data_IF_245386385735
#
_entry.id   IF_245386385735
#
_cell.length_a   1.000
_cell.length_b   1.000
_cell.length_c   1.000
_cell.angle_alpha   90.00
_cell.angle_beta   90.00
_cell.angle_gamma   90.00
#
_symmetry.space_group_name_H-M   'P 1'
#
loop_
_entity.id
_entity.type
_entity.pdbx_description
1 polymer ?
#
# COMPACT_ATOMS: atom_id res chain seq x y z
N UNK A 1 3.40 -13.68 1.15
CA UNK A 1 4.03 -12.54 0.70
C UNK A 1 4.68 -11.87 1.38
N UNK A 2 6.01 -10.62 0.71
CA UNK A 2 6.02 -10.11 1.39
C UNK A 2 5.43 -8.39 1.88
N UNK A 3 5.24 -8.22 3.50
CA UNK A 3 4.49 -7.06 3.98
C UNK A 3 6.10 -6.16 3.75
N UNK A 4 6.19 -4.80 2.77
CA UNK A 4 6.72 -4.03 3.12
C UNK A 4 6.79 -2.74 3.88
N UNK A 5 7.16 -2.32 4.98
CA UNK A 5 6.80 -0.97 5.74
C UNK A 5 7.69 0.14 5.44
N UNK A 6 7.70 1.28 4.62
CA UNK A 6 8.45 2.08 4.00
C UNK A 6 7.79 3.43 4.30
N UNK A 7 9.52 4.07 5.90
CA UNK A 7 9.00 5.52 5.60
C UNK A 7 10.06 6.05 4.62
N UNK A 8 9.56 6.77 4.59
CA UNK A 8 10.10 7.97 3.66
C UNK A 8 9.62 9.53 3.90
N UNK A 9 10.74 10.54 3.49
CA UNK A 9 10.44 11.71 3.08
C UNK A 9 9.77 12.18 2.22
N UNK A 10 8.83 12.98 2.57
CA UNK A 10 8.13 13.33 1.07
C UNK A 10 8.20 15.09 1.27
N UNK A 11 9.13 15.00 0.18
CA UNK A 11 9.02 16.55 -0.10
C UNK A 11 7.81 17.51 -0.58
N UNK A 12 6.85 16.22 -1.26
CA UNK A 12 5.64 17.80 -1.46
C UNK A 12 4.84 18.14 -0.23
N UNK A 13 5.31 16.69 0.90
CA UNK A 13 4.09 17.36 2.33
C UNK A 13 5.40 17.69 3.14
N UNK A 14 6.48 18.07 2.93
CA UNK A 14 7.31 18.27 3.82
C UNK A 14 7.80 17.97 5.14
N UNK A 15 7.52 16.31 4.91
CA UNK A 15 7.56 15.45 6.12
C UNK A 15 7.76 13.86 6.43
N UNK A 16 7.94 13.23 7.16
CA UNK A 16 8.38 11.97 7.25
C UNK A 16 6.50 11.23 6.72
N UNK A 17 6.72 10.48 6.10
CA UNK A 17 5.59 9.62 5.89
C UNK A 17 5.48 8.53 5.33
N UNK A 18 4.57 7.38 5.58
CA UNK A 18 4.59 6.13 5.38
C UNK A 18 3.52 5.27 4.51
N UNK A 19 4.15 4.42 3.66
CA UNK A 19 3.33 3.36 2.89
C UNK A 19 3.60 2.24 3.25
N UNK A 20 2.85 1.30 3.50
CA UNK A 20 2.65 -0.30 3.11
C UNK A 20 2.44 -0.87 1.74
N UNK A 21 2.97 -1.92 1.69
CA UNK A 21 3.33 -2.22 -0.12
C UNK A 21 3.33 -3.83 0.63
N UNK A 22 2.23 -4.41 -0.17
CA UNK A 22 2.50 -6.05 -0.33
C UNK A 22 3.21 -6.19 -1.59
N UNK A 23 4.26 -7.10 -1.95
CA UNK A 23 5.03 -7.57 -3.01
C UNK A 23 4.33 -9.20 -2.73
N UNK A 24 4.09 -9.48 -4.06
CA UNK A 24 3.54 -11.11 -4.60
C UNK A 24 4.77 -11.98 -3.87
N UNK A 25 4.33 -13.20 -3.69
CA UNK A 25 5.74 -14.75 -3.04
C UNK A 25 5.73 -15.09 -4.46
N UNK A 26 7.20 -15.26 -4.76
CA UNK A 26 7.78 -15.92 -6.44
C UNK A 26 6.93 -17.31 -5.84
N UNK A 27 6.68 -18.16 -5.08
CA UNK A 27 6.56 -19.65 -4.68
C UNK A 27 5.31 -19.71 -4.83
N UNK A 28 3.85 -18.91 -4.92
CA UNK A 28 2.89 -18.98 -4.66
C UNK A 28 2.29 -18.32 -5.78
N UNK A 29 2.81 -17.74 -7.13
CA UNK A 29 1.91 -17.07 -7.94
C UNK A 29 2.70 -17.72 -9.56
N UNK A 30 1.58 -17.56 -10.44
CA UNK A 30 1.90 -17.94 -11.58
C UNK A 30 3.30 -16.61 -12.25
N UNK A 31 4.05 -17.14 -13.11
CA UNK A 31 4.63 -15.74 -13.60
C UNK A 31 5.50 -15.27 -12.42
N UNK A 32 6.49 -15.98 -11.70
CA UNK A 32 7.44 -15.26 -10.49
C UNK A 32 8.33 -14.13 -11.01
N UNK A 33 9.17 -14.70 -12.35
CA UNK A 33 9.60 -13.92 -12.76
C UNK A 33 9.64 -12.91 -13.96
N UNK A 34 8.35 -12.59 -13.78
CA UNK A 34 7.58 -11.41 -14.45
C UNK A 34 8.03 -9.96 -14.03
N UNK A 35 8.53 -9.29 -14.98
CA UNK A 35 9.28 -7.92 -14.31
C UNK A 35 8.16 -6.61 -14.23
N UNK A 36 7.34 -7.01 -15.23
CA UNK A 36 5.98 -6.65 -15.22
C UNK A 36 5.19 -6.67 -14.67
N UNK A 37 4.82 -6.70 -13.03
CA UNK A 37 3.52 -6.87 -11.97
C UNK A 37 2.58 -5.66 -12.42
N UNK A 38 1.25 -6.07 -12.30
CA UNK A 38 0.13 -5.23 -11.91
C UNK A 38 0.23 -4.80 -10.65
N UNK A 39 -0.02 -3.42 -10.84
CA UNK A 39 -0.28 -2.34 -9.23
C UNK A 39 -1.41 -2.12 -8.36
N UNK A 40 -1.83 -2.50 -7.88
CA UNK A 40 -3.23 -1.84 -7.10
C UNK A 40 -2.92 -0.93 -5.94
N UNK A 41 -3.21 0.56 -6.22
CA UNK A 41 -3.28 1.23 -5.63
C UNK A 41 -4.42 1.13 -4.24
N UNK A 42 -4.78 0.80 -3.17
CA UNK A 42 -5.47 0.47 -2.01
C UNK A 42 -5.62 2.00 -1.16
N UNK A 43 -6.78 2.52 -1.44
CA UNK A 43 -6.59 3.94 -0.52
C UNK A 43 -7.65 3.69 0.77
N UNK A 44 -7.17 4.24 1.97
CA UNK A 44 -8.53 3.98 3.05
C UNK A 44 -9.11 5.28 3.04
N UNK A 45 -10.40 5.37 3.92
CA UNK A 45 -11.11 5.88 4.24
C UNK A 45 -10.54 6.86 5.37
N UNK A 46 -11.80 7.90 5.45
CA UNK A 46 -11.41 8.87 6.71
C UNK A 46 -11.22 7.79 8.04
N UNK A 47 -10.55 8.57 8.72
CA UNK A 47 -9.88 7.85 10.31
C UNK A 47 -9.35 6.99 10.43
N UNK A 48 -8.78 6.68 8.43
CA UNK A 48 -8.10 5.79 8.19
C UNK A 48 -6.27 6.08 8.38
N UNK A 49 -5.50 5.03 7.69
CA UNK A 49 -4.62 5.35 7.29
C UNK A 49 -3.70 4.27 6.55
N UNK A 50 -1.99 3.91 5.85
CA UNK A 50 -1.75 2.84 5.79
C UNK A 50 -1.83 1.65 6.08
N UNK A 51 -2.14 1.64 7.28
CA UNK A 51 -2.46 0.22 7.55
C UNK A 51 -4.02 -0.23 7.99
N UNK A 52 -4.73 0.83 7.62
CA UNK A 52 -6.18 0.18 7.80
C UNK A 52 -6.55 -0.92 6.85
N UNK A 53 -6.47 -1.24 5.39
CA UNK A 53 -6.73 -2.57 5.26
C UNK A 53 -5.90 -3.70 5.45
N UNK A 54 -4.51 -3.48 6.05
CA UNK A 54 -3.69 -5.07 6.82
C UNK A 54 -4.58 -5.07 8.23
N UNK A 55 -5.15 -4.45 8.77
CA UNK A 55 -5.70 -4.31 10.23
C UNK A 55 -6.98 -4.37 10.17
N UNK A 56 -7.73 -3.85 9.30
CA UNK A 56 -9.33 -4.44 9.17
C UNK A 56 -9.80 -5.62 8.05
N UNK A 57 -9.07 -6.16 7.60
CA UNK A 57 -9.46 -6.91 6.47
C UNK A 57 -8.52 -8.27 6.00
N UNK A 58 -8.88 -8.90 5.20
CA UNK A 58 -7.95 -10.26 4.99
C UNK A 58 -6.84 -9.85 3.38
N UNK A 59 -6.69 -8.96 3.27
CA UNK A 59 -6.67 -8.73 2.06
C UNK A 59 -5.04 -9.33 1.87
N UNK A 60 -4.12 -9.44 2.65
CA UNK A 60 -2.81 -10.45 2.61
C UNK A 60 -3.07 -11.69 2.43
N UNK A 61 -3.86 -12.08 3.01
CA UNK A 61 -4.60 -13.67 2.71
C UNK A 61 -5.10 -13.83 1.18
N UNK A 62 -6.30 -12.68 1.05
CA UNK A 62 -7.00 -13.06 -0.48
C UNK A 62 -5.65 -12.72 -1.31
N UNK A 63 -4.46 -12.06 -1.60
CA UNK A 63 -4.02 -11.84 -2.59
C UNK A 63 -2.45 -13.01 -2.86
N UNK A 64 -2.69 -13.56 -1.70
CA UNK A 64 -1.40 -14.39 -1.45
C UNK A 64 -1.10 -15.30 -2.81
N UNK A 65 -2.00 -15.70 -3.60
CA UNK A 65 -1.34 -16.46 -4.45
C UNK A 65 -1.65 -16.03 -6.18
N UNK A 66 -2.03 -14.51 -5.89
CA UNK A 66 -1.65 -13.54 -7.13
C UNK A 66 -1.26 -12.82 -7.49
N UNK A 67 -0.25 -12.59 -8.51
CA UNK A 67 0.98 -11.63 -8.48
C UNK A 67 0.14 -10.17 -9.03
N UNK A 68 0.30 -9.82 -7.71
CA UNK A 68 0.01 -8.32 -7.83
C UNK A 68 0.51 -8.10 -6.57
N UNK A 69 0.76 -6.38 -6.75
CA UNK A 69 1.30 -5.70 -5.80
C UNK A 69 -0.01 -4.77 -5.28
N UNK A 70 0.15 -4.75 -4.08
CA UNK A 70 -0.54 -3.44 -3.22
C UNK A 70 -0.09 -2.66 -2.85
N UNK A 71 -0.56 -1.62 -3.00
CA UNK A 71 0.34 -0.27 -2.27
C UNK A 71 -0.96 0.39 -1.52
N UNK A 72 -0.80 0.68 -0.50
CA UNK A 72 -1.61 1.62 0.79
C UNK A 72 -1.02 2.43 1.17
N UNK A 73 -0.77 3.92 0.45
CA UNK A 73 -0.78 4.66 0.78
C UNK A 73 -1.73 5.43 2.16
N UNK A 74 -1.17 6.57 2.89
CA UNK A 74 -2.05 7.52 3.77
C UNK A 74 -2.44 8.92 3.19
N UNK A 75 -3.17 9.18 3.91
CA UNK A 75 -3.56 11.08 3.29
C UNK A 75 -3.67 11.55 4.67
N UNK A 76 -3.43 10.31 5.36
CA UNK A 76 -4.50 11.16 7.05
C UNK A 76 -6.00 11.23 6.89
N UNK A 77 -6.28 12.70 7.50
CA UNK A 77 -7.64 12.71 6.76
C UNK A 77 -7.96 14.11 5.56
N UNK A 78 -6.91 13.87 4.98
CA UNK A 78 -7.21 14.86 4.07
C UNK A 78 -7.88 14.66 2.42
N UNK A 79 -8.42 13.83 2.57
CA UNK A 79 -9.28 13.13 1.50
C UNK A 79 -8.90 13.22 0.22
N UNK A 80 -7.20 12.80 -0.06
CA UNK A 80 -6.65 12.85 -1.01
C UNK A 80 -6.92 14.18 -1.90
N UNK A 81 -6.57 15.25 -1.38
CA UNK A 81 -6.91 16.49 -1.77
C UNK A 81 -5.63 17.56 -1.25
N UNK A 82 -5.26 18.07 -2.12
CA UNK A 82 -4.80 19.95 -1.46
C UNK A 82 -5.48 20.32 -0.64
N UNK A 83 -4.99 20.36 1.08
CA UNK A 83 -5.52 21.05 1.93
C UNK A 83 -5.08 22.03 2.28
N UNK A 84 -5.40 23.44 3.02
CA UNK A 84 -4.64 24.39 3.66
C UNK A 84 -4.24 23.67 5.40
N UNK A 85 -4.09 22.77 5.36
CA UNK A 85 -3.99 22.14 6.30
C UNK A 85 -2.99 20.36 6.46
N UNK A 86 -2.45 20.26 6.37
CA UNK A 86 -2.22 18.85 6.09
C UNK A 86 -2.79 17.41 6.85
#
# INVERSE_FOLDING_TARGET
>A
MAVMKIEYYSEVLDMEWGVNVLYPDASRVEEPDSTDIPVLYLLHGMSGNHNSWLKRTNVERLVRGTNLIVVMPNTSNGWYTDTQYG
#
